data_IF_208925763518
#
_entry.id   IF_208925763518
#
_cell.length_a   1.000
_cell.length_b   1.000
_cell.length_c   1.000
_cell.angle_alpha   90.00
_cell.angle_beta   90.00
_cell.angle_gamma   90.00
#
_symmetry.space_group_name_H-M   'P 1'
#
loop_
_entity.id
_entity.type
_entity.pdbx_description
1 polymer ?
#
# COMPACT_ATOMS: atom_id res chain seq x y z
N UNK A 1 3.80 25.48 4.53
CA UNK A 1 4.69 25.27 3.60
C UNK A 1 4.48 24.88 1.92
N UNK A 2 5.20 25.69 1.31
CA UNK A 2 4.47 25.13 -0.24
C UNK A 2 5.43 23.98 -0.67
N UNK A 3 4.68 23.23 -1.10
CA UNK A 3 4.84 21.85 -1.63
C UNK A 3 5.89 21.95 -2.70
N UNK A 4 5.97 22.83 -3.50
CA UNK A 4 7.14 23.06 -4.36
C UNK A 4 8.54 23.13 -3.82
N UNK A 5 9.09 23.48 -2.65
CA UNK A 5 9.72 23.79 -1.87
C UNK A 5 10.84 22.20 -1.40
N UNK A 6 9.56 21.33 -1.25
CA UNK A 6 10.06 20.21 -0.98
C UNK A 6 10.49 19.22 -2.20
N UNK A 7 10.41 19.20 -3.14
CA UNK A 7 10.52 18.90 -4.52
C UNK A 7 11.73 19.38 -4.95
N UNK A 8 12.20 20.81 -4.40
CA UNK A 8 13.59 20.98 -5.17
C UNK A 8 14.25 20.88 -3.77
N UNK A 9 14.22 20.06 -2.62
CA UNK A 9 14.82 19.87 -1.78
C UNK A 9 15.50 18.35 -1.97
N UNK A 10 14.18 17.91 -2.36
CA UNK A 10 14.56 16.16 -2.78
C UNK A 10 15.77 16.32 -3.91
N UNK A 11 15.10 17.20 -4.89
CA UNK A 11 16.28 17.13 -5.76
C UNK A 11 17.82 17.64 -5.65
N UNK A 12 17.79 18.62 -4.93
CA UNK A 12 19.38 19.29 -4.36
C UNK A 12 19.80 18.06 -3.14
N UNK A 13 19.21 17.20 -2.21
CA UNK A 13 19.59 15.83 -1.31
C UNK A 13 19.96 14.70 -2.95
N UNK A 14 19.48 14.70 -3.85
CA UNK A 14 19.41 13.86 -4.45
C UNK A 14 21.46 14.25 -5.37
N UNK A 15 21.45 15.58 -6.09
CA UNK A 15 22.67 15.96 -6.23
C UNK A 15 23.91 15.63 -5.44
N UNK A 16 23.61 16.33 -4.04
CA UNK A 16 24.31 16.04 -2.56
C UNK A 16 24.95 14.47 -2.68
N UNK A 17 23.96 13.40 -3.34
CA UNK A 17 24.13 12.18 -2.46
C UNK A 17 25.30 11.48 -3.70
N UNK A 18 24.38 11.47 -5.17
CA UNK A 18 25.48 10.94 -5.81
C UNK A 18 26.47 11.56 -5.94
N UNK A 19 26.81 13.33 -5.90
CA UNK A 19 28.13 13.78 -5.75
C UNK A 19 28.91 12.94 -4.86
N UNK A 20 28.23 13.05 -3.70
CA UNK A 20 29.50 12.09 -2.54
C UNK A 20 29.46 10.94 -3.71
N UNK A 21 28.86 9.97 -4.10
CA UNK A 21 29.55 8.52 -4.04
C UNK A 21 30.27 8.79 -5.05
N UNK A 22 30.17 9.65 -6.03
CA UNK A 22 31.49 9.84 -7.24
C UNK A 22 32.38 10.14 -6.74
N UNK A 23 32.88 10.89 -6.28
CA UNK A 23 33.93 11.82 -5.48
C UNK A 23 34.66 11.87 -4.20
N UNK A 24 33.93 10.63 -3.07
CA UNK A 24 34.43 10.06 -1.62
C UNK A 24 34.89 8.71 -1.80
N UNK A 25 35.92 8.20 -1.19
CA UNK A 25 36.53 7.26 -0.59
C UNK A 25 36.38 7.04 0.74
N UNK A 26 35.82 7.73 1.58
CA UNK A 26 35.64 7.62 2.68
C UNK A 26 34.35 7.48 3.31
N UNK A 27 34.98 5.96 4.39
CA UNK A 27 33.27 5.26 5.19
C UNK A 27 32.26 7.03 5.95
N UNK A 28 33.03 7.76 6.62
CA UNK A 28 32.44 8.75 6.96
C UNK A 28 31.43 9.52 6.31
N UNK A 29 32.20 9.92 4.93
CA UNK A 29 31.00 10.24 4.02
C UNK A 29 29.91 9.71 3.48
N UNK A 30 30.70 8.45 3.09
CA UNK A 30 29.63 7.15 3.21
C UNK A 30 28.62 6.95 4.15
N UNK A 31 28.66 6.97 5.35
CA UNK A 31 27.67 6.70 6.72
C UNK A 31 27.07 8.20 6.33
N UNK A 32 27.56 9.52 6.03
CA UNK A 32 26.09 10.58 5.62
C UNK A 32 25.18 10.59 4.42
N UNK A 33 26.21 10.14 3.33
CA UNK A 33 25.32 9.45 2.71
C UNK A 33 24.12 8.85 2.41
N UNK A 34 23.96 7.49 3.76
CA UNK A 34 23.06 7.07 4.26
C UNK A 34 21.96 7.81 4.66
N UNK A 35 22.36 8.64 5.87
CA UNK A 35 21.40 9.72 6.75
C UNK A 35 20.75 10.20 5.34
N UNK A 36 21.73 10.79 4.74
CA UNK A 36 20.80 12.13 3.17
C UNK A 36 19.77 11.10 2.43
N UNK A 37 20.25 9.97 2.19
CA UNK A 37 19.65 8.94 1.63
C UNK A 37 17.91 8.34 1.90
N UNK A 38 18.20 8.16 3.44
CA UNK A 38 16.79 8.37 4.10
C UNK A 38 16.09 10.08 4.07
N UNK A 39 16.76 10.95 3.83
CA UNK A 39 15.81 12.04 3.73
C UNK A 39 15.36 12.33 2.42
N UNK A 40 15.89 11.84 1.27
CA UNK A 40 15.84 11.70 0.11
C UNK A 40 14.06 10.76 -0.06
N UNK A 41 14.33 9.15 0.40
CA UNK A 41 13.26 8.71 -0.03
C UNK A 41 12.04 9.48 0.53
N UNK A 42 12.24 9.90 2.21
CA UNK A 42 10.66 10.34 2.59
C UNK A 42 10.72 11.37 2.02
N UNK A 43 11.28 12.04 1.16
CA UNK A 43 10.93 13.39 0.76
C UNK A 43 9.93 12.57 -0.61
N UNK A 44 9.73 11.84 -1.28
CA UNK A 44 9.21 10.94 -2.30
C UNK A 44 7.65 11.04 -1.43
N UNK A 45 7.43 10.96 -1.19
CA UNK A 45 5.85 11.14 -0.35
C UNK A 45 5.46 12.08 0.03
N UNK A 46 5.93 13.12 -0.07
CA UNK A 46 5.69 14.57 -0.57
C UNK A 46 5.39 15.04 -1.82
N UNK A 47 5.70 14.38 -2.48
CA UNK A 47 5.56 14.50 -4.20
C UNK A 47 4.35 14.04 -4.49
N UNK A 48 3.55 12.68 -3.81
CA UNK A 48 2.29 12.20 -4.29
C UNK A 48 1.42 13.77 -3.56
N UNK A 49 1.98 13.96 -2.20
CA UNK A 49 0.86 14.76 -1.79
C UNK A 49 0.59 16.69 -2.50
N UNK A 50 2.11 17.05 -3.56
CA UNK A 50 2.04 17.95 -4.32
C UNK A 50 1.03 18.07 -5.44
N UNK A 51 0.92 16.72 -6.63
CA UNK A 51 -0.15 15.95 -7.36
C UNK A 51 -1.36 16.33 -6.91
N UNK A 52 -1.60 15.53 -5.69
CA UNK A 52 -2.87 15.60 -5.32
C UNK A 52 -3.42 17.07 -5.28
N UNK A 53 -2.87 17.82 -4.44
CA UNK A 53 -3.13 19.12 -3.82
C UNK A 53 -3.34 20.17 -5.09
N UNK A 54 -3.18 19.80 -6.54
CA UNK A 54 -3.29 20.38 -7.41
C UNK A 54 -4.33 20.22 -8.46
N UNK A 55 -4.66 18.90 -8.70
CA UNK A 55 -5.10 18.33 -9.38
C UNK A 55 -7.05 18.06 -9.30
N UNK A 56 -8.16 18.36 -9.95
CA UNK A 56 -9.31 17.67 -9.45
C UNK A 56 -9.55 16.45 -8.65
N UNK A 57 -10.19 16.33 -7.92
CA UNK A 57 -10.60 14.76 -7.42
C UNK A 57 -11.14 13.81 -8.31
N UNK A 58 -11.79 14.39 -9.39
CA UNK A 58 -12.20 13.23 -10.92
C UNK A 58 -10.29 12.47 -11.39
N UNK A 59 -9.32 13.10 -10.94
CA UNK A 59 -8.47 12.77 -11.80
C UNK A 59 -7.50 12.09 -11.42
N UNK A 60 -7.95 12.15 -9.70
CA UNK A 60 -6.67 11.81 -8.71
C UNK A 60 -6.36 9.96 -9.34
N UNK A 61 -7.63 9.19 -9.17
CA UNK A 61 -7.29 7.90 -10.08
C UNK A 61 -6.08 7.70 -11.24
N UNK A 62 -6.24 8.36 -11.96
CA UNK A 62 -6.18 8.02 -13.34
C UNK A 62 -4.44 8.82 -13.02
N UNK A 63 -4.05 9.90 -12.47
CA UNK A 63 -3.23 10.43 -12.34
C UNK A 63 -2.09 9.90 -11.39
N UNK A 64 -2.38 8.96 -10.67
CA UNK A 64 -2.17 8.11 -9.42
C UNK A 64 -1.43 6.86 -10.51
N UNK A 65 -1.92 6.44 -11.01
CA UNK A 65 -2.19 5.18 -11.94
C UNK A 65 -1.26 5.66 -12.95
N UNK A 66 -1.22 6.77 -13.51
CA UNK A 66 0.02 7.21 -14.57
C UNK A 66 1.21 7.59 -13.72
N UNK A 67 1.23 8.28 -12.77
CA UNK A 67 2.49 8.35 -11.56
C UNK A 67 3.20 7.28 -11.62
N UNK A 68 2.25 6.01 -10.88
CA UNK A 68 3.13 4.85 -10.65
C UNK A 68 3.52 4.30 -11.92
N UNK A 69 2.99 3.98 -13.02
CA UNK A 69 3.46 3.27 -14.61
C UNK A 69 4.55 4.10 -15.01
N UNK A 70 4.61 5.16 -14.55
CA UNK A 70 5.92 6.32 -15.04
C UNK A 70 6.95 5.71 -14.11
N UNK A 71 7.06 5.40 -13.38
CA UNK A 71 8.45 5.01 -11.83
C UNK A 71 8.49 3.57 -12.43
N UNK A 72 7.45 2.85 -12.42
CA UNK A 72 7.77 0.91 -13.01
C UNK A 72 8.51 1.83 -14.32
N UNK A 73 8.25 2.06 -15.46
CA UNK A 73 8.20 2.49 -16.88
C UNK A 73 10.23 2.92 -16.43
N UNK A 74 10.12 3.67 -15.79
CA UNK A 74 11.62 4.26 -15.34
C UNK A 74 12.77 3.46 -14.63
N UNK A 75 11.98 2.45 -14.04
CA UNK A 75 12.97 1.47 -13.38
C UNK A 75 13.42 0.28 -14.07
N UNK A 76 12.10 0.23 -15.04
CA UNK A 76 12.55 -0.81 -15.92
C UNK A 76 13.79 -0.02 -17.24
N UNK A 77 13.38 0.81 -17.93
CA UNK A 77 13.93 1.32 -18.95
C UNK A 77 15.85 1.83 -18.31
N UNK A 78 15.51 1.87 -17.14
CA UNK A 78 16.96 2.36 -16.62
C UNK A 78 17.95 1.15 -16.16
N UNK A 79 16.87 -0.27 -15.80
CA UNK A 79 17.62 -1.40 -15.85
C UNK A 79 18.25 -2.15 -16.92
N UNK A 80 17.01 -1.78 -18.18
CA UNK A 80 17.92 -1.96 -19.59
C UNK A 80 18.96 -1.11 -20.16
N UNK A 81 19.12 -0.17 -20.33
CA UNK A 81 20.15 1.00 -20.42
C UNK A 81 21.13 0.97 -19.40
N UNK A 82 20.90 0.57 -18.10
CA UNK A 82 22.64 0.25 -17.48
C UNK A 82 23.01 -1.01 -17.48
N UNK A 83 22.06 -2.01 -18.15
CA UNK A 83 22.44 -3.29 -18.51
C UNK A 83 23.26 -3.12 -20.28
N UNK A 84 22.92 -2.73 -21.10
CA UNK A 84 23.42 -2.39 -22.22
C UNK A 84 24.56 -1.82 -22.19
N UNK A 85 24.94 -0.58 -21.20
CA UNK A 85 25.99 0.27 -21.46
C UNK A 85 27.12 -0.14 -20.58
N UNK A 86 26.86 -1.04 -19.99
CA UNK A 86 27.55 -2.09 -18.96
C UNK A 86 28.71 -3.39 -19.60
N UNK A 87 27.27 -3.95 -20.84
CA UNK A 87 27.35 -5.52 -21.22
C UNK A 87 28.19 -4.60 -22.70
N UNK A 88 28.31 -3.58 -23.03
CA UNK A 88 28.57 -3.18 -24.40
C UNK A 88 29.79 -2.50 -24.04
N UNK A 89 30.59 -2.72 -22.81
CA UNK A 89 31.71 -1.94 -22.29
C UNK A 89 32.02 -0.54 -22.52
N UNK A 90 30.60 0.27 -23.30
CA UNK A 90 30.19 1.69 -23.19
C UNK A 90 30.47 2.36 -21.77
N UNK A 91 30.54 2.25 -20.58
CA UNK A 91 29.95 2.68 -19.56
C UNK A 91 30.51 1.50 -18.41
N UNK A 92 30.94 2.14 -17.27
CA UNK A 92 31.60 1.36 -15.87
C UNK A 92 30.25 1.62 -15.39
N UNK A 93 30.47 1.18 -13.86
CA UNK A 93 29.69 1.43 -12.50
C UNK A 93 29.41 3.47 -12.05
N UNK A 94 30.78 3.62 -12.27
CA UNK A 94 31.14 4.93 -12.03
C UNK A 94 30.21 5.95 -12.73
N UNK A 95 30.37 5.50 -14.51
CA UNK A 95 29.54 6.53 -15.31
C UNK A 95 28.51 6.42 -15.66
N UNK A 96 27.99 5.78 -15.04
CA UNK A 96 26.14 5.12 -14.56
C UNK A 96 25.65 6.29 -13.47
N UNK A 97 26.71 6.05 -12.79
CA UNK A 97 26.43 7.49 -11.64
C UNK A 97 26.19 8.55 -11.76
N UNK A 98 27.11 9.19 -12.87
CA UNK A 98 27.31 10.41 -13.41
C UNK A 98 25.83 10.65 -14.01
N UNK A 99 25.37 9.63 -14.95
CA UNK A 99 24.27 9.55 -15.65
C UNK A 99 22.88 9.65 -14.67
N UNK A 100 23.11 9.07 -13.22
CA UNK A 100 21.97 9.70 -12.35
C UNK A 100 22.45 10.77 -11.80
N UNK A 101 23.45 11.30 -11.86
CA UNK A 101 23.52 12.60 -10.87
C UNK A 101 22.96 13.80 -12.23
N UNK A 102 23.32 13.02 -13.40
CA UNK A 102 22.47 14.10 -14.54
C UNK A 102 21.33 14.30 -14.54
N UNK A 103 20.28 13.18 -14.38
CA UNK A 103 19.41 13.18 -13.94
C UNK A 103 18.57 13.82 -12.90
N UNK A 104 19.13 13.97 -12.00
CA UNK A 104 18.92 14.70 -10.90
C UNK A 104 18.94 16.02 -11.05
N UNK A 105 20.23 16.46 -11.73
CA UNK A 105 20.12 17.88 -11.99
C UNK A 105 18.96 18.48 -12.84
N UNK A 106 18.66 17.47 -14.15
CA UNK A 106 17.61 17.61 -15.01
C UNK A 106 16.46 17.78 -14.01
N UNK A 107 16.00 17.30 -13.04
CA UNK A 107 14.95 17.22 -11.99
C UNK A 107 14.63 18.27 -11.70
N UNK A 108 15.74 18.64 -11.22
CA UNK A 108 15.85 19.98 -10.18
C UNK A 108 15.59 21.30 -11.43
N UNK A 109 16.12 21.18 -12.22
CA UNK A 109 15.38 22.31 -13.05
C UNK A 109 13.97 22.16 -13.51
N UNK A 110 13.85 21.09 -14.09
CA UNK A 110 12.17 21.14 -14.10
C UNK A 110 11.23 21.24 -12.72
N UNK A 111 11.98 21.15 -11.66
CA UNK A 111 11.04 21.43 -10.52
C UNK A 111 10.94 23.20 -10.09
N UNK A 112 12.02 23.77 -10.64
CA UNK A 112 11.26 25.07 -10.87
C UNK A 112 10.26 25.28 -11.73
N UNK A 113 10.20 24.69 -12.95
CA UNK A 113 9.32 25.10 -13.35
C UNK A 113 7.71 24.65 -13.43
N UNK A 114 7.52 23.87 -12.38
CA UNK A 114 6.87 23.32 -11.71
C UNK A 114 5.81 24.43 -11.06
N UNK A 115 4.11 24.32 -11.37
CA UNK A 115 3.61 25.99 -10.72
C UNK A 115 3.60 25.44 -9.13
N UNK A 116 3.19 26.35 -8.79
CA UNK A 116 2.79 26.74 -7.07
C UNK A 116 1.16 26.62 -6.89
N UNK A 117 1.55 25.75 -5.84
CA UNK A 117 -0.19 24.90 -4.85
C UNK A 117 0.03 26.02 -3.88
N UNK A 118 -1.41 27.07 -3.76
CA UNK A 118 -1.99 27.45 -2.82
C UNK A 118 -2.69 26.95 -2.13
N UNK A 119 -2.17 26.21 -0.98
CA UNK A 119 -2.78 26.05 0.35
C UNK A 119 -3.85 24.34 0.14
N UNK A 120 -3.68 23.13 0.88
CA UNK A 120 -4.14 21.87 1.27
C UNK A 120 -5.34 22.09 1.14
N UNK A 121 -6.48 21.11 0.16
CA UNK A 121 -7.44 21.10 0.37
C UNK A 121 -8.15 20.35 1.21
N UNK A 122 -6.89 19.20 1.71
CA UNK A 122 -7.29 18.69 3.44
C UNK A 122 -7.94 18.91 4.76
N UNK A 123 -7.61 20.20 4.91
CA UNK A 123 -7.79 20.53 6.35
C UNK A 123 -8.69 21.08 6.69
N UNK A 124 -9.66 21.76 5.89
CA UNK A 124 -11.20 22.29 5.96
C UNK A 124 -12.33 21.56 6.04
N UNK A 125 -12.72 20.43 6.91
CA UNK A 125 -14.43 20.33 7.04
C UNK A 125 -15.31 21.85 6.95
N UNK A 126 -15.88 21.56 6.43
CA UNK A 126 -17.18 22.15 6.51
C UNK A 126 -18.10 21.69 7.82
N UNK A 127 -18.24 22.26 8.49
CA UNK A 127 -19.49 21.52 9.87
C UNK A 127 -21.01 21.50 8.74
N UNK A 128 -21.23 20.15 9.31
CA UNK A 128 -22.69 19.93 8.62
C UNK A 128 -23.73 20.14 9.67
N UNK A 129 -24.50 21.11 8.89
CA UNK A 129 -25.66 22.04 10.27
C UNK A 129 -26.28 21.09 10.50
N UNK A 130 -26.44 21.50 11.40
CA UNK A 130 -27.07 20.02 12.57
C UNK A 130 -28.80 20.36 11.85
N UNK A 131 -29.06 18.90 11.99
CA UNK A 131 -30.15 18.25 12.02
C UNK A 131 -31.30 18.24 13.21
N UNK A 132 -32.42 19.06 13.10
CA UNK A 132 -33.16 19.15 14.30
C UNK A 132 -33.63 17.83 14.14
N UNK A 133 -34.24 17.43 15.20
CA UNK A 133 -34.97 15.70 15.76
C UNK A 133 -36.39 15.61 15.22
N UNK A 134 -36.73 15.54 14.12
CA UNK A 134 -38.00 14.59 14.24
C UNK A 134 -38.41 13.53 13.42
N UNK A 135 -39.33 12.11 14.03
CA UNK A 135 -39.19 11.04 13.30
C UNK A 135 -39.48 10.82 12.18
N UNK A 136 -39.30 9.77 11.18
CA UNK A 136 -40.04 8.98 10.32
C UNK A 136 -39.45 7.73 9.53
N UNK A 137 -39.41 6.73 9.57
CA UNK A 137 -38.63 5.45 8.91
C UNK A 137 -39.49 5.88 7.25
N UNK A 138 -38.57 5.39 6.56
CA UNK A 138 -38.76 4.81 5.15
C UNK A 138 -37.11 4.77 4.54
N UNK A 139 -37.08 3.36 4.02
CA UNK A 139 -35.92 2.95 3.05
C UNK A 139 -36.35 3.81 2.18
N UNK A 140 -34.90 3.88 1.30
CA UNK A 140 -34.48 3.65 0.32
C UNK A 140 -33.01 3.86 -0.38
N UNK A 141 -32.58 3.15 -1.08
CA UNK A 141 -30.92 2.96 -1.61
C UNK A 141 -30.40 4.15 -2.15
N UNK A 142 -29.25 4.51 -1.18
CA UNK A 142 -27.58 5.36 -1.74
C UNK A 142 -27.95 5.34 -3.21
N UNK A 143 -27.20 6.47 -3.80
CA UNK A 143 -26.04 6.35 -4.77
C UNK A 143 -24.76 7.59 -4.50
N UNK A 144 -23.62 7.07 -3.96
CA UNK A 144 -22.36 6.85 -4.01
C UNK A 144 -21.97 8.69 -4.59
N UNK A 145 -21.31 9.44 -3.67
CA UNK A 145 -20.54 10.30 -4.00
C UNK A 145 -18.89 9.92 -3.87
N UNK A 146 -17.66 9.97 -4.65
CA UNK A 146 -17.57 10.69 -5.49
C UNK A 146 -17.65 9.92 -6.87
N UNK A 147 -19.06 9.59 -7.21
CA UNK A 147 -19.49 9.36 -8.76
C UNK A 147 -21.04 8.73 -8.57
N UNK A 148 -21.64 9.97 -9.38
CA UNK A 148 -22.86 10.60 -8.71
C UNK A 148 -22.76 11.05 -7.43
N UNK A 149 -23.83 12.45 -7.19
CA UNK A 149 -24.60 12.99 -8.20
C UNK A 149 -24.08 13.90 -8.75
N UNK A 150 -24.36 13.79 -10.13
CA UNK A 150 -23.93 14.20 -11.18
C UNK A 150 -25.35 13.55 -12.63
N UNK A 151 -26.24 13.45 -11.95
CA UNK A 151 -27.22 13.09 -12.82
C UNK A 151 -28.67 14.48 -12.96
N UNK A 152 -28.47 15.03 -11.49
CA UNK A 152 -29.33 16.37 -11.71
C UNK A 152 -28.54 17.48 -12.39
N UNK A 153 -28.35 17.42 -13.85
CA UNK A 153 -28.17 18.87 -14.70
C UNK A 153 -28.37 18.77 -16.13
N UNK A 154 -28.93 17.51 -16.39
CA UNK A 154 -29.27 17.43 -17.94
C UNK A 154 -30.74 18.02 -18.39
N UNK A 155 -30.72 19.27 -18.01
CA UNK A 155 -31.76 20.20 -18.44
C UNK A 155 -31.53 21.55 -17.87
N UNK A 156 -30.42 21.98 -18.70
CA UNK A 156 -30.80 23.87 -19.00
C UNK A 156 -29.91 24.25 -19.30
N UNK A 157 -29.28 24.28 -20.65
CA UNK A 157 -28.62 25.25 -21.39
C UNK A 157 -28.87 25.17 -23.00
N UNK A 158 -29.60 25.42 -23.37
CA UNK A 158 -29.94 25.88 -24.99
C UNK A 158 -29.81 27.25 -25.23
N UNK A 159 -29.09 27.95 -25.68
CA UNK A 159 -29.27 29.32 -26.43
C UNK A 159 -28.66 30.47 -24.98
N UNK A 160 -28.29 31.53 -25.42
CA UNK A 160 -27.53 31.96 -26.51
C UNK A 160 -27.37 33.62 -26.60
N UNK A 161 -26.47 34.67 -27.02
CA UNK A 161 -26.21 35.83 -26.90
C UNK A 161 -27.57 37.01 -25.88
N UNK A 162 -26.90 38.37 -25.68
CA UNK A 162 -26.71 39.32 -25.85
C UNK A 162 -26.43 40.48 -25.17
N UNK A 163 -25.48 42.08 -24.95
CA UNK A 163 -25.64 43.06 -24.89
C UNK A 163 -26.16 43.47 -23.86
N UNK A 164 -25.81 45.07 -23.63
CA UNK A 164 -25.85 46.03 -22.56
C UNK A 164 -27.09 46.56 -21.96
N UNK A 165 -27.29 47.10 -20.39
CA UNK A 165 -28.44 47.63 -19.98
C UNK A 165 -28.64 49.26 -20.41
N UNK A 166 -29.95 49.88 -20.77
CA UNK A 166 -29.66 50.94 -19.51
C UNK A 166 -31.00 50.82 -18.00
N UNK A 167 -30.59 52.08 -16.68
CA UNK A 167 -31.14 52.66 -16.23
C UNK A 167 -32.50 52.61 -16.07
N UNK A 168 -33.70 52.70 -14.79
CA UNK A 168 -33.93 54.18 -14.37
C UNK A 168 -33.99 54.32 -12.78
N UNK A 169 -34.26 55.02 -12.21
CA UNK A 169 -34.14 55.99 -10.29
C UNK A 169 -36.03 55.78 -10.30
N UNK A 170 -36.15 55.55 -9.49
CA UNK A 170 -37.25 55.83 -8.30
C UNK A 170 -37.22 56.04 -6.66
N UNK A 171 -37.30 56.79 -6.02
CA UNK A 171 -37.46 56.90 -4.27
C UNK A 171 -38.26 58.09 -4.29
N UNK A 172 -39.13 57.69 -3.10
CA UNK A 172 -38.97 58.11 -1.94
C UNK A 172 -39.84 57.06 -0.94
N UNK A 173 -39.26 57.01 0.60
CA UNK A 173 -39.57 57.22 1.55
C UNK A 173 -40.80 56.50 2.53
N UNK A 174 -40.99 55.68 3.38
CA UNK A 174 -40.48 55.47 5.12
C UNK A 174 -40.59 54.51 5.68
N UNK A 175 -40.22 54.44 7.13
CA UNK A 175 -40.59 53.85 8.06
C UNK A 175 -39.67 52.03 8.47
N UNK A 176 -38.63 52.24 8.91
CA UNK A 176 -38.61 51.77 10.12
C UNK A 176 -38.82 50.40 10.55
N UNK A 177 -37.94 49.47 10.20
CA UNK A 177 -37.78 48.23 11.03
C UNK A 177 -36.20 47.81 10.98
N UNK A 178 -35.30 47.55 12.12
CA UNK A 178 -33.77 47.49 11.98
C UNK A 178 -33.89 46.16 11.56
N UNK A 179 -33.90 45.97 10.56
CA UNK A 179 -33.22 44.54 10.13
C UNK A 179 -32.07 44.27 10.54
N UNK A 180 -32.04 43.46 11.74
CA UNK A 180 -30.70 43.31 12.17
C UNK A 180 -29.83 42.37 10.76
N UNK A 181 -28.86 42.63 10.07
CA UNK A 181 -28.40 41.82 8.78
C UNK A 181 -27.51 40.60 9.81
N UNK A 182 -28.21 39.43 10.38
CA UNK A 182 -27.45 38.14 10.34
C UNK A 182 -26.37 37.66 9.72
N UNK A 183 -25.48 38.19 9.96
CA UNK A 183 -24.43 37.67 8.83
C UNK A 183 -24.25 36.21 9.66
N UNK A 184 -24.83 35.86 8.21
CA UNK A 184 -24.62 33.98 8.10
C UNK A 184 -22.78 34.13 8.15
N UNK A 185 -22.00 34.09 9.02
CA UNK A 185 -20.48 34.04 9.06
C UNK A 185 -20.43 32.23 9.16
N UNK A 186 -20.44 32.09 7.75
CA UNK A 186 -19.89 30.54 7.77
C UNK A 186 -18.49 30.01 9.19
N UNK A 187 -19.09 29.54 9.94
CA UNK A 187 -17.81 28.74 10.66
C UNK A 187 -17.04 28.64 10.16
N UNK A 188 -15.75 29.35 10.29
CA UNK A 188 -14.27 28.86 10.02
C UNK A 188 -13.71 27.86 10.40
N UNK A 189 -14.38 26.66 9.21
CA UNK A 189 -13.16 24.89 9.64
C UNK A 189 -11.86 25.46 9.88
N UNK A 190 -12.12 25.02 11.83
CA UNK A 190 -10.90 25.04 12.38
C UNK A 190 -10.08 23.51 12.65
N UNK A 191 -8.67 22.77 12.21
CA UNK A 191 -8.54 22.17 12.35
C UNK A 191 -8.17 21.43 13.85
N UNK A 192 -8.06 20.68 14.31
CA UNK A 192 -8.34 20.25 15.11
C UNK A 192 -7.47 18.94 15.30
N UNK A 193 -5.94 18.38 15.33
CA UNK A 193 -5.46 17.63 15.76
C UNK A 193 -5.52 16.56 16.60
N UNK A 194 -6.24 16.63 17.85
CA UNK A 194 -6.95 16.02 18.90
C UNK A 194 -7.84 14.81 18.16
N UNK A 195 -8.75 16.12 16.97
CA UNK A 195 -9.75 15.05 16.86
C UNK A 195 -9.25 14.43 15.56
N UNK A 196 -8.37 14.97 15.34
CA UNK A 196 -7.79 13.43 13.95
C UNK A 196 -7.13 12.81 14.36
N UNK A 197 -6.54 12.63 15.36
CA UNK A 197 -5.38 11.80 16.25
C UNK A 197 -6.94 10.63 16.66
N UNK A 198 -7.68 11.18 17.53
CA UNK A 198 -8.86 10.29 17.80
C UNK A 198 -9.16 9.58 16.95
N UNK A 199 -9.55 10.12 15.53
CA UNK A 199 -10.31 9.49 15.03
C UNK A 199 -9.45 8.25 13.90
N UNK A 200 -8.66 8.50 13.50
CA UNK A 200 -7.19 7.68 12.98
C UNK A 200 -7.20 6.63 14.10
N UNK A 201 -6.92 6.65 15.68
CA UNK A 201 -6.78 5.59 16.43
C UNK A 201 -8.21 5.07 16.27
N UNK A 202 -9.41 4.79 15.89
CA UNK A 202 -10.55 4.69 16.25
C UNK A 202 -10.46 3.76 14.87
N UNK A 203 -10.17 4.59 14.01
CA UNK A 203 -10.58 3.45 12.50
C UNK A 203 -8.89 2.36 12.51
N UNK A 204 -8.14 2.72 13.37
CA UNK A 204 -6.99 1.70 13.21
C UNK A 204 -7.73 0.51 14.16
N UNK A 205 -8.51 0.87 15.29
CA UNK A 205 -9.03 -0.24 15.88
C UNK A 205 -9.74 -1.08 15.28
N UNK A 206 -10.40 -0.65 14.57
CA UNK A 206 -11.64 -0.82 13.69
C UNK A 206 -11.26 -1.87 13.10
N UNK A 207 -10.03 -1.33 12.09
CA UNK A 207 -9.56 -2.51 11.26
C UNK A 207 -8.52 -3.49 11.82
N UNK A 208 -7.63 -3.51 12.69
CA UNK A 208 -7.22 -4.39 13.13
C UNK A 208 -7.89 -5.67 14.08
N UNK A 209 -9.25 -4.86 14.46
CA UNK A 209 -10.57 -5.70 15.14
C UNK A 209 -10.85 -7.25 13.78
N UNK A 210 -10.37 -6.81 12.06
CA UNK A 210 -10.81 -7.67 11.25
C UNK A 210 -9.91 -8.63 11.14
N UNK A 211 -10.20 -9.80 11.54
CA UNK A 211 -9.35 -10.76 11.11
C UNK A 211 -8.16 -11.22 10.00
N UNK A 212 -8.96 -11.11 8.90
CA UNK A 212 -8.51 -10.94 7.60
C UNK A 212 -7.29 -9.76 7.51
N UNK A 213 -7.65 -8.40 8.07
CA UNK A 213 -6.91 -7.49 8.21
C UNK A 213 -5.64 -7.85 8.84
N UNK A 214 -5.78 -8.43 10.17
CA UNK A 214 -4.46 -9.14 11.19
C UNK A 214 -3.40 -9.75 10.17
N UNK A 215 -4.14 -10.51 9.40
CA UNK A 215 -3.41 -11.65 8.89
C UNK A 215 -2.72 -10.94 7.31
N UNK A 216 -3.43 -10.09 6.63
CA UNK A 216 -2.42 -9.82 5.76
C UNK A 216 -1.63 -8.46 5.79
N UNK A 217 -1.84 -7.90 7.03
CA UNK A 217 -1.22 -7.11 7.26
C UNK A 217 0.48 -7.42 7.97
N UNK A 218 0.23 -8.42 8.73
CA UNK A 218 1.50 -8.88 9.66
C UNK A 218 2.12 -9.82 8.04
N UNK A 219 1.28 -10.45 7.38
CA UNK A 219 2.31 -10.76 6.54
C UNK A 219 2.85 -10.17 5.61
N UNK A 220 2.11 -9.06 5.06
CA UNK A 220 2.94 -7.59 4.42
C UNK A 220 3.86 -7.21 4.97
N UNK A 221 3.70 -6.58 6.06
CA UNK A 221 4.85 -6.07 6.61
C UNK A 221 6.02 -7.16 6.75
N UNK A 222 6.35 -8.43 7.18
CA UNK A 222 7.15 -9.44 7.46
C UNK A 222 7.96 -9.53 5.76
N UNK A 223 6.81 -10.00 5.36
CA UNK A 223 7.22 -10.37 3.39
C UNK A 223 8.29 -9.25 3.04
N UNK A 224 7.76 -8.33 3.12
CA UNK A 224 8.30 -6.61 2.76
C UNK A 224 9.17 -6.27 3.39
N UNK A 225 9.96 -6.61 4.61
CA UNK A 225 11.07 -6.60 5.47
C UNK A 225 11.76 -7.92 4.50
N UNK A 226 11.57 -9.04 4.25
CA UNK A 226 12.41 -9.96 3.83
C UNK A 226 13.04 -9.83 2.34
N UNK A 227 11.87 -9.37 1.47
CA UNK A 227 12.02 -8.75 0.16
C UNK A 227 12.83 -7.76 0.14
N UNK A 228 12.64 -6.52 1.13
CA UNK A 228 13.63 -5.72 0.85
C UNK A 228 15.58 -5.74 1.24
N UNK A 229 15.09 -6.72 2.13
CA UNK A 229 16.40 -7.41 2.51
C UNK A 229 16.96 -8.33 1.65
N UNK A 230 16.08 -9.41 0.60
CA UNK A 230 16.86 -9.66 -0.49
C UNK A 230 17.21 -8.82 -1.56
N UNK A 231 16.77 -8.05 -1.87
CA UNK A 231 17.00 -6.69 -3.19
C UNK A 231 18.00 -5.96 -2.56
N UNK A 232 18.37 -5.55 -1.35
CA UNK A 232 19.92 -4.86 -1.06
C UNK A 232 20.92 -5.73 -0.93
N UNK A 233 20.80 -6.82 -0.64
CA UNK A 233 22.03 -7.94 -0.74
C UNK A 233 22.27 -8.75 -1.59
N UNK A 234 21.32 -9.34 -2.81
CA UNK A 234 21.07 -9.65 -3.89
C UNK A 234 22.80 -9.49 -4.65
N UNK A 235 23.29 -8.41 -4.85
CA UNK A 235 24.34 -8.38 -6.00
C UNK A 235 25.51 -9.10 -5.18
N UNK A 236 25.79 -8.76 -3.62
CA UNK A 236 26.82 -9.29 -3.17
C UNK A 236 26.31 -11.05 -3.07
N UNK A 237 25.42 -11.72 -3.13
CA UNK A 237 24.92 -12.87 -3.62
C UNK A 237 25.86 -13.48 -4.86
N UNK A 238 25.53 -12.52 -5.94
CA UNK A 238 25.93 -12.82 -7.12
C UNK A 238 27.26 -12.79 -7.49
N UNK A 239 27.77 -11.59 -6.72
CA UNK A 239 29.15 -11.47 -6.99
C UNK A 239 29.86 -12.55 -6.31
N UNK A 240 29.64 -13.33 -5.34
CA UNK A 240 29.83 -14.30 -4.50
C UNK A 240 29.51 -15.53 -5.44
N UNK A 241 29.02 -15.55 -6.19
CA UNK A 241 28.41 -16.60 -7.28
C UNK A 241 29.33 -16.75 -7.98
N UNK A 242 29.72 -16.00 -8.70
CA UNK A 242 30.67 -15.52 -10.36
C UNK A 242 31.24 -14.37 -10.18
N UNK A 243 32.93 -14.24 -9.60
CA UNK A 243 33.52 -13.65 -8.97
C UNK A 243 34.75 -12.78 -10.56
N UNK A 244 34.35 -13.86 -11.87
CA UNK A 244 35.00 -13.47 -12.56
C UNK A 244 34.03 -12.92 -14.28
N UNK A 245 32.92 -13.22 -14.44
CA UNK A 245 31.87 -12.51 -15.48
C UNK A 245 31.24 -11.30 -14.56
N UNK A 246 32.36 -10.26 -14.77
CA UNK A 246 31.69 -8.95 -14.16
C UNK A 246 30.30 -8.52 -14.74
N UNK A 247 29.47 -8.82 -13.71
CA UNK A 247 28.03 -7.66 -13.54
C UNK A 247 26.86 -8.41 -14.33
N UNK A 248 27.74 -9.21 -15.70
CA UNK A 248 27.19 -9.07 -17.13
C UNK A 248 25.82 -9.06 -17.44
N UNK A 249 24.99 -9.45 -16.67
CA UNK A 249 23.48 -9.59 -16.33
C UNK A 249 22.40 -9.07 -15.13
N UNK A 250 23.06 -8.35 -14.44
CA UNK A 250 22.70 -7.87 -13.12
C UNK A 250 21.60 -7.38 -13.13
N UNK A 251 21.71 -6.38 -14.22
CA UNK A 251 20.20 -5.28 -14.28
C UNK A 251 19.59 -5.79 -15.53
N UNK A 252 19.81 -6.47 -16.31
CA UNK A 252 18.89 -7.52 -17.04
C UNK A 252 17.75 -8.34 -16.18
N UNK A 253 18.59 -9.14 -15.19
CA UNK A 253 17.83 -9.68 -14.00
C UNK A 253 16.36 -9.04 -12.94
N UNK A 254 17.01 -7.43 -12.56
CA UNK A 254 16.01 -6.55 -12.20
C UNK A 254 15.32 -5.63 -13.16
N UNK A 255 15.52 -5.95 -14.68
CA UNK A 255 14.75 -5.36 -15.43
C UNK A 255 13.49 -6.40 -16.02
N UNK A 256 13.93 -7.53 -15.88
CA UNK A 256 12.96 -8.90 -16.05
C UNK A 256 11.77 -8.86 -14.52
N UNK A 257 12.63 -8.92 -13.49
CA UNK A 257 11.78 -8.86 -12.58
C UNK A 257 10.61 -7.75 -12.62
N UNK A 258 11.22 -6.49 -12.24
CA UNK A 258 10.41 -5.44 -12.88
C UNK A 258 9.27 -5.76 -13.67
N UNK A 259 9.14 -5.80 -14.85
CA UNK A 259 8.51 -6.62 -16.07
C UNK A 259 7.47 -7.84 -15.28
N UNK A 260 7.71 -8.81 -14.60
CA UNK A 260 7.04 -9.54 -14.23
C UNK A 260 6.24 -9.07 -13.33
N UNK A 261 7.07 -8.70 -12.57
CA UNK A 261 6.11 -7.59 -11.58
C UNK A 261 4.98 -7.06 -11.56
N UNK A 262 5.05 -5.99 -12.75
CA UNK A 262 3.95 -5.53 -13.45
C UNK A 262 2.95 -6.42 -13.69
N UNK A 263 3.58 -7.03 -14.66
CA UNK A 263 2.38 -8.51 -15.43
C UNK A 263 2.17 -8.99 -14.34
N UNK A 264 2.29 -9.51 -13.07
CA UNK A 264 1.62 -10.15 -11.88
C UNK A 264 0.88 -9.20 -11.05
N UNK A 265 1.02 -7.89 -10.51
CA UNK A 265 0.32 -7.01 -10.46
C UNK A 265 -1.05 -6.40 -11.12
N UNK A 266 -0.73 -6.48 -12.24
CA UNK A 266 -2.11 -6.71 -13.23
C UNK A 266 -2.95 -7.81 -13.04
N UNK A 267 -2.19 -9.00 -13.20
CA UNK A 267 -3.10 -10.88 -13.00
C UNK A 267 -3.80 -10.35 -11.90
N UNK A 268 -3.05 -10.01 -10.66
CA UNK A 268 -3.91 -9.90 -9.09
C UNK A 268 -4.85 -8.76 -9.37
N UNK A 269 -4.78 -7.88 -10.51
CA UNK A 269 -6.37 -6.96 -10.12
C UNK A 269 -7.36 -7.73 -10.57
N UNK A 270 -7.31 -9.07 -11.87
CA UNK A 270 -8.16 -9.41 -12.08
C UNK A 270 -9.12 -10.82 -11.24
N UNK A 271 -8.02 -10.96 -9.91
CA UNK A 271 -8.13 -12.19 -9.63
C UNK A 271 -9.35 -11.95 -8.27
N UNK A 272 -10.24 -13.06 -8.26
CA UNK A 272 -11.39 -12.84 -7.30
C UNK A 272 -10.86 -13.05 -6.17
N UNK A 273 -10.93 -11.80 -5.11
CA UNK A 273 -9.78 -11.69 -3.75
C UNK A 273 -11.32 -12.61 -2.99
N UNK A 274 -12.02 -12.93 -3.17
CA UNK A 274 -12.77 -13.95 -2.39
C UNK A 274 -12.08 -15.56 -1.76
N UNK A 275 -11.60 -15.93 -3.21
CA UNK A 275 -10.29 -16.82 -2.94
C UNK A 275 -9.46 -17.29 -1.77
N UNK A 276 -8.70 -15.80 -2.08
CA UNK A 276 -7.75 -15.22 -1.39
C UNK A 276 -7.93 -15.07 0.37
N UNK A 277 -9.03 -14.30 0.21
CA UNK A 277 -9.96 -14.56 1.35
C UNK A 277 -10.17 -15.62 2.50
N UNK A 278 -10.88 -16.21 1.58
CA UNK A 278 -11.51 -17.69 2.02
C UNK A 278 -10.46 -18.39 2.74
N UNK A 279 -9.04 -18.63 1.63
CA UNK A 279 -8.11 -19.39 1.82
C UNK A 279 -6.66 -19.01 2.39
N UNK A 280 -6.80 -17.77 3.41
CA UNK A 280 -5.93 -16.82 3.14
C UNK A 280 -4.54 -17.88 3.90
N UNK A 281 -4.83 -18.33 5.20
CA UNK A 281 -3.80 -19.11 6.12
C UNK A 281 -3.27 -20.01 5.20
N UNK A 282 -3.93 -20.73 4.54
CA UNK A 282 -3.63 -21.81 3.28
C UNK A 282 -2.48 -21.09 2.13
N UNK A 283 -3.16 -20.18 1.05
CA UNK A 283 -2.24 -19.61 0.53
C UNK A 283 -0.88 -18.63 1.37
N UNK A 284 -0.97 -17.96 2.46
CA UNK A 284 0.06 -17.27 2.94
C UNK A 284 1.20 -18.71 3.33
N UNK A 285 0.63 -19.72 3.59
CA UNK A 285 1.58 -20.76 4.40
C UNK A 285 2.36 -21.03 2.84
N UNK A 286 1.97 -21.51 2.12
CA UNK A 286 2.07 -22.38 0.88
C UNK A 286 3.18 -21.35 0.02
N UNK A 287 3.03 -19.41 -0.54
CA UNK A 287 3.68 -18.90 -0.70
C UNK A 287 4.85 -18.32 0.15
N UNK A 288 4.58 -18.22 1.05
CA UNK A 288 5.84 -18.49 2.15
C UNK A 288 6.78 -19.04 1.79
N UNK A 289 6.45 -20.52 1.91
CA UNK A 289 7.23 -21.73 2.32
C UNK A 289 8.01 -21.59 0.68
N UNK A 290 7.00 -21.57 -0.48
CA UNK A 290 8.31 -21.32 -1.55
C UNK A 290 9.26 -19.91 -1.88
N UNK A 291 8.38 -19.28 -1.66
CA UNK A 291 9.29 -17.47 -0.98
C UNK A 291 10.84 -18.33 -0.24
N UNK A 292 10.45 -19.25 1.08
CA UNK A 292 11.55 -19.18 1.40
C UNK A 292 12.61 -20.49 0.93
N UNK A 293 11.64 -21.45 0.23
CA UNK A 293 12.42 -22.30 0.10
C UNK A 293 13.53 -21.76 -1.76
N UNK A 294 12.93 -20.93 -2.05
CA UNK A 294 13.42 -20.32 -3.24
C UNK A 294 14.98 -19.45 -2.82
N UNK A 295 14.60 -18.73 -2.17
CA UNK A 295 15.94 -18.01 -1.25
C UNK A 295 16.86 -18.75 -0.33
N UNK A 296 16.25 -19.62 0.40
CA UNK A 296 17.33 -20.66 0.78
C UNK A 296 18.38 -21.32 -0.16
N UNK A 297 17.79 -22.28 -1.14
CA UNK A 297 18.43 -22.94 -2.21
C UNK A 297 19.29 -21.95 -2.97
N UNK A 298 18.98 -20.27 -3.07
CA UNK A 298 19.91 -19.48 -3.41
C UNK A 298 21.34 -19.40 -2.73
N UNK A 299 21.08 -19.44 -1.32
CA UNK A 299 22.23 -19.42 -0.83
C UNK A 299 23.33 -20.40 -0.86
N UNK A 300 22.97 -21.43 -1.49
CA UNK A 300 23.82 -22.61 -2.36
C UNK A 300 23.66 -22.65 -3.97
N UNK A 301 23.39 -22.04 -4.75
CA UNK A 301 23.62 -21.78 -5.83
C UNK A 301 25.16 -21.72 -6.46
N UNK A 302 25.47 -22.09 -7.30
CA UNK A 302 26.95 -22.00 -7.78
C UNK A 302 27.13 -21.60 -9.42
N UNK A 303 25.85 -21.30 -10.08
CA UNK A 303 25.81 -20.80 -11.28
C UNK A 303 24.48 -19.87 -10.58
N UNK A 304 25.46 -18.81 -11.62
CA UNK A 304 24.46 -17.27 -11.60
C UNK A 304 23.20 -17.33 -12.53
N UNK A 305 22.78 -18.17 -13.43
CA UNK A 305 21.73 -18.60 -14.10
C UNK A 305 20.53 -18.77 -13.17
N UNK A 306 21.14 -19.74 -12.60
CA UNK A 306 20.27 -20.68 -11.00
C UNK A 306 19.88 -19.33 -10.10
N UNK A 307 20.88 -18.33 -9.85
CA UNK A 307 20.52 -17.90 -8.87
C UNK A 307 19.51 -16.23 -9.44
N UNK A 308 19.78 -16.35 -10.33
CA UNK A 308 18.63 -15.11 -11.08
C UNK A 308 17.21 -15.45 -11.41
N UNK A 309 17.13 -16.80 -11.99
CA UNK A 309 16.40 -17.40 -12.26
C UNK A 309 15.11 -17.72 -10.58
N UNK A 310 16.35 -18.18 -9.77
CA UNK A 310 15.74 -17.95 -8.01
C UNK A 310 14.90 -16.61 -8.08
N UNK A 311 15.42 -15.43 -7.80
CA UNK A 311 16.13 -14.06 -7.73
C UNK A 311 14.29 -13.93 -8.21
N UNK A 312 14.03 -13.99 -9.35
CA UNK A 312 12.81 -13.44 -10.30
C UNK A 312 11.44 -13.98 -10.25
N UNK A 313 11.73 -15.47 -9.69
CA UNK A 313 10.71 -16.36 -9.55
C UNK A 313 10.11 -15.90 -7.79
N UNK A 314 11.21 -15.63 -7.18
CA UNK A 314 10.78 -15.00 -5.16
C UNK A 314 10.15 -13.50 -5.76
N UNK A 315 10.87 -12.53 -6.53
CA UNK A 315 10.14 -11.55 -6.37
C UNK A 315 8.57 -11.49 -6.95
N UNK A 316 8.97 -12.52 -8.26
CA UNK A 316 7.10 -12.38 -9.01
C UNK A 316 6.01 -12.79 -7.97
N UNK A 317 6.39 -13.90 -7.41
CA UNK A 317 5.70 -14.29 -6.39
C UNK A 317 4.93 -13.01 -5.17
N UNK A 318 6.40 -12.60 -4.71
CA UNK A 318 5.85 -11.81 -3.87
C UNK A 318 5.41 -10.45 -4.32
N UNK A 319 5.66 -9.84 -5.49
CA UNK A 319 5.14 -8.57 -6.21
C UNK A 319 3.79 -8.85 -6.33
N UNK A 320 3.16 -10.35 -7.18
CA UNK A 320 2.14 -11.04 -7.07
C UNK A 320 0.87 -10.84 -5.51
N UNK A 321 1.60 -11.26 -4.79
CA UNK A 321 1.24 -11.56 -3.40
C UNK A 321 0.97 -10.54 -2.46
N UNK A 322 2.25 -9.42 -2.39
CA UNK A 322 1.89 -7.65 -2.23
C UNK A 322 1.02 -7.04 -2.60
N UNK A 323 0.57 -7.24 -3.64
CA UNK A 323 -0.60 -6.52 -4.91
C UNK A 323 -2.03 -7.18 -4.21
N UNK A 324 -2.04 -8.61 -3.75
CA UNK A 324 -3.23 -9.20 -3.39
C UNK A 324 -4.02 -8.66 -1.82
N UNK A 325 -2.61 -8.99 -0.85
CA UNK A 325 -2.15 -8.37 0.13
C UNK A 325 -2.81 -6.72 0.59
N UNK A 326 -2.54 -5.81 -0.36
CA UNK A 326 -3.09 -4.59 -0.67
C UNK A 326 -4.40 -4.77 -0.74
N UNK A 327 -5.05 -5.16 -1.87
CA UNK A 327 -5.94 -5.04 -2.10
C UNK A 327 -6.94 -5.49 -1.27
N UNK A 328 -6.64 -6.91 -0.35
CA UNK A 328 -7.65 -7.62 0.73
C UNK A 328 -7.72 -6.59 1.99
N UNK A 329 -6.44 -6.05 2.34
CA UNK A 329 -6.46 -5.09 3.57
C UNK A 329 -7.30 -3.78 2.99
N UNK A 330 -7.07 -3.05 2.15
CA UNK A 330 -8.07 -2.00 1.40
C UNK A 330 -9.49 -2.54 1.82
N UNK A 331 -10.55 -3.31 1.25
CA UNK A 331 -11.55 -3.73 2.04
C UNK A 331 -12.13 -3.30 3.16
N UNK A 332 -11.50 -3.59 4.29
CA UNK A 332 -11.65 -3.40 5.49
C UNK A 332 -11.56 -1.90 5.85
N UNK A 333 -10.67 -1.45 5.39
CA UNK A 333 -10.01 0.00 5.79
C UNK A 333 -11.19 1.17 5.33
N UNK A 334 -11.52 2.02 6.55
CA UNK A 334 -12.27 3.18 6.15
C UNK A 334 -11.24 4.42 5.33
N UNK A 335 -11.90 5.01 4.21
CA UNK A 335 -10.90 5.69 3.10
C UNK A 335 -10.53 6.56 3.83
N UNK A 336 -10.23 7.15 5.00
CA UNK A 336 -9.59 8.34 5.51
C UNK A 336 -8.33 7.55 6.34
N UNK A 337 -8.31 5.66 6.67
CA UNK A 337 -7.71 5.39 7.20
C UNK A 337 -6.42 4.75 6.45
N UNK A 338 -7.18 4.64 5.05
CA UNK A 338 -5.60 3.73 4.12
C UNK A 338 -4.47 4.24 4.58
N UNK A 339 -3.57 5.39 4.58
CA UNK A 339 -2.66 5.79 5.04
C UNK A 339 -2.31 5.60 6.00
N UNK A 340 -2.57 5.20 6.89
CA UNK A 340 -2.22 4.87 8.40
C UNK A 340 -1.93 3.48 8.45
N UNK A 341 -2.83 2.79 7.51
CA UNK A 341 -2.74 0.89 7.92
C UNK A 341 -1.20 0.83 7.21
N UNK A 342 -0.77 1.20 6.21
CA UNK A 342 -0.21 1.21 5.13
C UNK A 342 1.21 1.87 5.30
N UNK A 343 1.24 2.93 6.35
CA UNK A 343 2.48 3.20 6.95
C UNK A 343 2.84 2.55 8.01
N UNK A 344 2.00 2.13 8.93
CA UNK A 344 2.27 1.08 9.81
C UNK A 344 3.19 -0.35 9.16
N UNK A 345 2.67 -0.74 8.23
CA UNK A 345 2.74 -1.72 7.71
C UNK A 345 4.09 -1.62 6.98
N UNK A 346 4.49 -0.51 6.48
CA UNK A 346 6.17 -0.11 6.20
C UNK A 346 6.51 0.15 7.13
N UNK A 347 6.61 0.76 8.36
CA UNK A 347 7.40 1.23 9.37
C UNK A 347 7.49 0.01 10.14
N UNK A 348 6.91 -1.40 10.45
CA UNK A 348 7.32 -2.96 10.59
C UNK A 348 8.26 -3.35 9.87
N UNK A 349 7.92 -3.22 8.49
CA UNK A 349 8.85 -3.96 7.60
C UNK A 349 10.13 -3.29 7.71
N UNK A 350 10.24 -1.94 7.67
CA UNK A 350 11.79 -1.00 7.49
C UNK A 350 12.30 -1.42 8.89
N UNK A 351 11.64 -1.67 9.68
CA UNK A 351 12.06 -2.03 11.31
C UNK A 351 12.73 -3.65 11.39
N UNK A 352 11.79 -4.28 11.02
CA UNK A 352 11.90 -5.92 10.92
C UNK A 352 13.42 -6.17 9.99
N UNK A 353 13.46 -5.13 8.93
CA UNK A 353 14.53 -5.19 7.61
C UNK A 353 15.68 -4.72 8.45
N UNK A 354 15.87 -3.37 9.10
CA UNK A 354 17.21 -3.22 9.85
C UNK A 354 17.69 -3.80 11.18
N UNK A 355 16.69 -4.81 11.71
CA UNK A 355 16.88 -5.73 12.49
C UNK A 355 17.47 -7.17 12.29
N UNK A 356 17.25 -7.68 10.95
CA UNK A 356 17.31 -8.87 10.21
C UNK A 356 19.10 -8.05 9.59
N UNK A 357 19.25 -6.82 8.61
CA UNK A 357 20.72 -6.25 8.69
C UNK A 357 21.53 -6.26 9.98
N UNK A 358 21.04 -5.90 11.05
CA UNK A 358 22.23 -6.05 12.19
C UNK A 358 22.29 -6.77 13.01
N UNK A 359 21.24 -7.94 12.70
CA UNK A 359 21.87 -9.51 13.42
C UNK A 359 22.40 -10.45 12.16
N UNK A 360 22.34 -10.22 10.82
CA UNK A 360 22.69 -11.00 10.19
C UNK A 360 24.15 -10.42 9.18
N UNK A 361 24.47 -9.02 8.98
CA UNK A 361 25.88 -8.36 8.70
C UNK A 361 26.33 -7.41 9.34
N UNK A 362 26.41 -7.21 10.74
CA UNK A 362 27.19 -6.06 11.66
C UNK A 362 27.98 -7.18 12.12
N UNK A 363 29.12 -6.24 12.70
CA UNK A 363 30.05 -6.75 13.49
C UNK A 363 29.57 -7.07 14.71
N UNK A 364 28.44 -6.21 15.27
CA UNK A 364 27.88 -6.81 16.28
C UNK A 364 27.24 -7.80 16.44
N UNK A 365 26.61 -8.43 15.29
CA UNK A 365 25.71 -9.30 14.86
C UNK A 365 26.66 -11.04 14.64
N UNK A 366 26.46 -11.25 13.69
CA UNK A 366 26.62 -12.91 12.71
C UNK A 366 27.42 -12.41 12.08
N UNK A 367 27.88 -11.08 11.29
CA UNK A 367 28.73 -11.20 10.57
C UNK A 367 28.89 -12.16 9.27
N UNK A 368 27.10 -12.50 8.83
CA UNK A 368 27.72 -13.54 7.96
C UNK A 368 28.39 -13.66 6.66
N UNK A 369 28.71 -14.48 5.77
CA UNK A 369 29.28 -14.19 4.10
C UNK A 369 27.63 -14.22 3.46
N UNK A 370 27.85 -13.68 2.31
CA UNK A 370 26.53 -13.49 1.41
C UNK A 370 25.67 -14.92 1.47
N UNK A 371 26.11 -16.12 1.16
CA UNK A 371 25.70 -17.26 1.11
C UNK A 371 24.80 -17.51 2.25
N UNK A 372 25.17 -17.55 3.31
CA UNK A 372 24.88 -17.65 4.60
C UNK A 372 23.90 -16.67 4.70
N UNK A 373 23.75 -15.49 4.92
CA UNK A 373 22.93 -14.54 4.92
C UNK A 373 21.69 -15.03 3.83
N UNK A 374 21.70 -15.04 2.94
CA UNK A 374 20.45 -16.30 1.91
C UNK A 374 20.13 -16.93 2.15
N UNK A 375 20.45 -17.88 3.37
CA UNK A 375 20.34 -19.20 3.65
C UNK A 375 19.23 -18.73 5.30
N UNK A 376 19.92 -17.57 5.48
CA UNK A 376 18.60 -16.98 7.16
C UNK A 376 17.73 -15.98 6.33
N UNK A 377 17.73 -15.23 5.66
CA UNK A 377 16.65 -15.16 4.64
C UNK A 377 15.60 -15.72 4.09
N UNK A 378 16.04 -17.33 3.35
CA UNK A 378 15.04 -17.82 3.16
C UNK A 378 14.72 -19.03 4.14
N UNK A 379 15.18 -18.98 5.43
CA UNK A 379 14.85 -19.69 6.58
C UNK A 379 13.82 -18.56 7.76
N UNK A 380 13.93 -17.34 7.84
CA UNK A 380 13.24 -16.42 7.61
C UNK A 380 12.00 -16.65 6.92
N UNK A 381 11.77 -16.59 5.60
CA UNK A 381 10.33 -17.46 5.07
C UNK A 381 9.92 -18.56 5.28
N UNK A 382 10.93 -19.07 5.58
CA UNK A 382 10.26 -20.96 5.75
C UNK A 382 9.44 -20.44 7.36
N UNK A 383 10.28 -19.74 8.38
CA UNK A 383 9.62 -19.74 9.98
C UNK A 383 7.76 -19.05 9.69
N UNK A 384 7.99 -18.12 8.93
CA UNK A 384 7.00 -17.70 8.67
C UNK A 384 5.78 -18.37 8.09
N UNK A 385 6.52 -19.22 6.71
CA UNK A 385 5.61 -20.42 6.47
C UNK A 385 4.93 -21.25 7.08
N UNK A 386 5.94 -22.06 8.62
CA UNK A 386 5.01 -22.65 10.16
C UNK A 386 4.47 -22.07 10.64
N UNK A 387 4.45 -20.45 11.10
CA UNK A 387 3.55 -19.57 11.46
C UNK A 387 2.53 -19.65 11.02
N UNK A 388 2.04 -19.71 9.92
CA UNK A 388 0.79 -19.50 8.96
C UNK A 388 0.34 -21.16 9.12
N UNK A 389 0.88 -22.11 8.84
CA UNK A 389 0.79 -23.59 8.35
C UNK A 389 0.05 -24.01 10.05
N UNK A 390 0.79 -23.39 11.01
CA UNK A 390 0.03 -23.59 12.55
C UNK A 390 -1.23 -22.91 12.76
N UNK A 391 -1.45 -21.75 12.45
CA UNK A 391 -2.36 -20.90 12.43
C UNK A 391 -3.86 -21.29 11.61
N UNK A 392 -3.22 -22.29 10.01
CA UNK A 392 -4.10 -22.65 9.39
C UNK A 392 -4.77 -24.61 9.95
N UNK A 393 -3.83 -25.01 10.30
CA UNK A 393 -4.39 -26.23 11.04
C UNK A 393 -4.99 -25.76 12.44
N UNK A 394 -4.37 -25.10 12.90
CA UNK A 394 -5.89 -24.64 14.62
C UNK A 394 -7.14 -24.25 13.82
N UNK A 395 -6.97 -23.21 12.51
CA UNK A 395 -8.38 -22.68 12.26
C UNK A 395 -9.53 -23.63 12.12
N UNK A 396 -8.43 -25.29 11.14
CA UNK A 396 -9.10 -25.58 10.29
C UNK A 396 -9.86 -27.23 11.45
N UNK A 397 -8.59 -27.54 12.95
CA UNK A 397 -9.37 -28.44 13.71
C UNK A 397 -10.79 -27.51 14.27
N UNK A 398 -10.35 -25.97 14.69
CA UNK A 398 -12.06 -25.28 15.18
C UNK A 398 -12.82 -25.51 14.87
N UNK A 399 -12.66 -25.33 13.48
CA UNK A 399 -13.93 -25.30 12.47
C UNK A 399 -14.86 -26.84 12.52
N UNK A 400 -13.67 -27.52 12.52
CA UNK A 400 -14.11 -29.43 12.26
C UNK A 400 -14.77 -29.79 13.52
N UNK A 401 -13.77 -29.03 15.07
CA UNK A 401 -14.50 -29.18 16.14
C UNK A 401 -16.08 -28.18 16.16
N UNK A 402 -16.16 -26.99 15.97
CA UNK A 402 -17.32 -26.58 15.91
C UNK A 402 -18.65 -27.50 15.25
N UNK A 403 -18.45 -27.92 13.64
CA UNK A 403 -19.37 -28.43 13.34
C UNK A 403 -19.91 -29.43 13.96
N UNK A 404 -19.17 -30.08 14.35
CA UNK A 404 -19.05 -31.78 15.30
C UNK A 404 -20.38 -31.24 16.39
N UNK A 405 -19.63 -30.14 17.16
CA UNK A 405 -20.53 -30.02 18.20
C UNK A 405 -22.40 -29.30 18.09
N UNK A 406 -21.82 -28.42 16.59
CA UNK A 406 -23.22 -27.99 16.09
C UNK A 406 -24.12 -29.80 15.81
N UNK A 407 -24.03 -30.12 14.76
CA UNK A 407 -24.51 -31.98 14.77
C UNK A 407 -24.84 -32.52 15.66
N UNK A 408 -24.22 -32.33 16.89
CA UNK A 408 -24.56 -33.19 18.07
C UNK A 408 -25.85 -32.17 18.63
N UNK A 409 -25.46 -30.93 18.91
CA UNK A 409 -26.96 -30.38 19.41
C UNK A 409 -28.10 -30.57 18.43
N UNK A 410 -27.91 -30.60 17.25
CA UNK A 410 -29.05 -30.63 16.16
C UNK A 410 -29.60 -32.20 16.63
N UNK A 411 -28.98 -33.03 16.98
CA UNK A 411 -29.76 -34.72 16.78
C UNK A 411 -30.18 -34.57 18.37
N UNK A 412 -29.36 -34.25 19.27
CA UNK A 412 -30.37 -33.88 21.11
C UNK A 412 -31.42 -33.33 20.90
N UNK A 413 -31.61 -32.14 19.67
CA UNK A 413 -33.03 -31.46 19.54
C UNK A 413 -33.98 -32.49 18.99
N UNK A 414 -33.31 -32.54 18.13
CA UNK A 414 -34.47 -33.90 16.91
C UNK A 414 -34.74 -35.14 17.82
N UNK A 415 -34.06 -35.74 18.79
CA UNK A 415 -34.17 -36.83 19.92
C UNK A 415 -35.73 -36.00 20.68
N UNK A 416 -35.50 -34.83 21.23
CA UNK A 416 -36.30 -34.36 22.32
C UNK A 416 -37.69 -34.13 21.68
N UNK A 417 -37.46 -33.49 20.30
CA UNK A 417 -38.98 -33.53 19.53
C UNK A 417 -39.23 -34.97 19.02
N UNK A 418 -38.68 -35.73 18.95
CA UNK A 418 -39.40 -36.89 18.66
C UNK A 418 -40.08 -37.91 19.69
N UNK A 419 -39.30 -37.86 20.99
CA UNK A 419 -39.62 -38.21 21.82
C UNK A 419 -41.15 -37.80 22.43
N UNK A 420 -41.06 -36.16 22.38
CA UNK A 420 -42.20 -35.34 22.37
C UNK A 420 -43.28 -35.81 21.56
N UNK A 421 -43.49 -36.04 20.30
CA UNK A 421 -44.27 -35.98 19.46
C UNK A 421 -44.77 -37.64 19.93
N UNK A 422 -44.37 -38.71 20.37
CA UNK A 422 -44.40 -39.66 20.53
C UNK A 422 -45.12 -40.10 21.51
N UNK A 423 -44.97 -38.96 22.75
CA UNK A 423 -45.94 -39.11 23.93
C UNK A 423 -47.29 -38.16 23.87
N UNK A 424 -47.00 -37.36 23.20
CA UNK A 424 -48.41 -36.40 22.86
C UNK A 424 -49.31 -37.78 21.77
N UNK A 425 -48.88 -38.56 20.85
CA UNK A 425 -50.08 -39.60 20.23
C UNK A 425 -50.20 -40.44 21.16
N UNK A 426 -49.23 -40.76 22.38
CA UNK A 426 -49.50 -41.91 23.36
C UNK A 426 -50.72 -41.41 24.02
N UNK A 427 -50.79 -40.19 24.40
CA UNK A 427 -52.04 -39.25 24.90
C UNK A 427 -53.28 -39.15 24.68
N UNK A 428 -52.67 -38.63 22.95
CA UNK A 428 -54.28 -38.47 22.25
C UNK A 428 -54.81 -40.18 21.79
N UNK A 429 -54.12 -41.36 22.18
CA UNK A 429 -54.83 -42.63 21.76
C UNK A 429 -55.41 -42.81 23.12
N UNK A 430 -54.98 -42.76 24.19
CA UNK A 430 -55.34 -42.95 25.56
C UNK A 430 -57.26 -42.10 25.80
N UNK A 431 -57.23 -40.85 25.47
CA UNK A 431 -58.34 -40.02 25.49
C UNK A 431 -59.77 -40.70 24.21
N UNK A 432 -59.62 -41.66 23.21
CA UNK A 432 -60.16 -41.98 22.60
C UNK A 432 -61.33 -43.46 22.40
N UNK A 433 -60.62 -44.26 23.86
CA UNK A 433 -61.17 -45.30 24.21
C UNK A 433 -61.86 -45.20 25.99
N UNK A 434 -62.51 -44.03 25.82
CA UNK A 434 -62.74 -43.50 27.58
C UNK A 434 -64.05 -43.56 27.14
#
# INVERSE_FOLDING_TARGET
MEYKSIIVFSACLGIVIWSLLLWTESLAALQVVQVLYGAYMASEVAYYTYIYAKISREKYQQVTGNTRAAILLGRFLSGVISQVLVSTGAMNVRDLNYITLGTQAVSLLWSFLLPPVKTSVYFYARDEVAKPADGSVACDSVPQQVQQCEEAKRQDQSERHDSTPPANTNVPTENGNATTKIAHTQPKARFSASRAVRLLWKHLISAYRQLPVVQWSLWWALAMAGFIQVQVYVQLLWHEIDQQQGTLFNGGAEALLTLLGALSALAAGYIANRIFEQWALWILTVCSGLQGGLIFYSGFATNIWVAYVLYILFGTLYLFMVTMASAIVAKYLEEDSFGLIFGINMFVAVGVQALLTLATISERGLMLDPRDQFKVYGGYFLVLSVIYLIAAIVASVARVLQLRRDARTAADAGAESSVQSAAAERSESTTVNG
#
